data_IF_204639721627
#
_entry.id   IF_204639721627
#
_cell.length_a   1.000
_cell.length_b   1.000
_cell.length_c   1.000
_cell.angle_alpha   90.00
_cell.angle_beta   90.00
_cell.angle_gamma   90.00
#
_symmetry.space_group_name_H-M   'P 1'
#
loop_
_entity.id
_entity.type
_entity.pdbx_description
1 polymer ?
#
# COMPACT_ATOMS: atom_id res chain seq x y z
N UNK A 1 -28.94 -7.40 22.57
CA UNK A 1 -28.43 -6.67 21.70
C UNK A 1 -26.74 -7.26 21.98
N UNK A 2 -26.85 -7.91 21.39
CA UNK A 2 -25.03 -8.66 21.55
C UNK A 2 -24.20 -7.67 20.93
N UNK A 3 -23.56 -6.80 21.80
CA UNK A 3 -22.40 -5.85 21.06
C UNK A 3 -21.10 -7.24 21.02
N UNK A 4 -21.24 -7.53 19.75
CA UNK A 4 -20.23 -8.43 18.85
C UNK A 4 -18.99 -7.64 18.87
N UNK A 5 -18.13 -7.65 19.93
CA UNK A 5 -16.87 -6.56 19.23
C UNK A 5 -15.87 -7.96 18.35
N UNK A 6 -16.57 -6.23 17.23
CA UNK A 6 -15.85 -6.69 15.72
C UNK A 6 -13.89 -7.23 15.99
N UNK A 7 -13.86 -8.47 15.32
CA UNK A 7 -12.84 -8.86 15.57
C UNK A 7 -11.60 -8.01 14.90
N UNK A 8 -10.53 -7.28 15.79
CA UNK A 8 -9.51 -6.54 14.99
C UNK A 8 -8.69 -7.45 13.99
N UNK A 9 -8.43 -6.49 12.84
CA UNK A 9 -7.24 -6.89 12.07
C UNK A 9 -6.01 -6.83 12.66
N UNK A 10 -5.77 -6.09 13.14
CA UNK A 10 -4.34 -5.39 13.47
C UNK A 10 -4.73 -5.12 14.99
N UNK A 11 -3.42 -4.85 15.69
CA UNK A 11 -3.21 -3.62 16.62
C UNK A 11 -1.80 -3.21 16.76
N UNK A 12 -1.80 -2.07 17.56
CA UNK A 12 -0.69 -1.27 17.53
C UNK A 12 -0.04 -1.09 18.50
N UNK A 13 1.37 -1.47 18.78
CA UNK A 13 2.19 -1.57 19.77
C UNK A 13 2.69 -0.74 20.15
N UNK A 14 2.20 -0.39 21.81
CA UNK A 14 2.57 0.60 22.34
C UNK A 14 4.36 0.62 22.88
N UNK A 15 4.39 -0.45 22.35
CA UNK A 15 6.56 -0.33 22.98
C UNK A 15 7.34 -0.36 22.01
N UNK A 16 6.64 -0.50 20.81
CA UNK A 16 7.67 -0.17 19.40
C UNK A 16 6.72 0.89 18.57
N UNK A 17 8.21 2.00 18.80
CA UNK A 17 7.31 3.42 18.27
C UNK A 17 7.96 3.92 17.56
N UNK A 18 8.21 4.99 16.81
CA UNK A 18 9.18 5.97 16.39
C UNK A 18 8.90 7.09 16.18
N UNK A 19 9.88 8.15 16.27
CA UNK A 19 9.72 9.69 16.38
C UNK A 19 9.80 9.79 14.57
N UNK A 20 8.61 10.26 13.65
CA UNK A 20 9.10 10.95 12.49
C UNK A 20 8.43 12.28 12.03
N UNK A 21 9.12 13.55 12.45
CA UNK A 21 9.07 14.91 12.44
C UNK A 21 8.11 15.27 13.41
N UNK A 22 8.32 14.65 14.92
CA UNK A 22 7.57 15.44 15.81
C UNK A 22 6.16 14.46 16.17
N UNK A 23 6.27 13.41 15.08
CA UNK A 23 4.50 12.33 15.09
C UNK A 23 5.19 11.06 15.31
N UNK A 24 4.37 10.37 16.28
CA UNK A 24 4.49 9.12 17.02
C UNK A 24 3.94 8.03 15.89
N UNK A 25 4.59 7.39 15.69
CA UNK A 25 3.88 5.84 15.17
C UNK A 25 4.21 5.17 15.40
N UNK A 26 3.45 4.32 15.67
CA UNK A 26 3.05 2.90 16.03
C UNK A 26 3.79 1.35 15.17
N UNK A 27 4.19 0.24 15.42
CA UNK A 27 4.48 -0.77 14.52
C UNK A 27 3.24 -1.38 14.76
N UNK A 28 2.75 -1.79 13.32
CA UNK A 28 1.41 -3.28 13.43
C UNK A 28 1.73 -4.68 13.59
N UNK A 29 0.68 -5.21 14.07
CA UNK A 29 1.20 -6.26 14.16
C UNK A 29 -0.55 -6.89 13.83
N UNK A 30 -0.44 -7.73 12.93
CA UNK A 30 -1.36 -8.80 12.70
C UNK A 30 -2.02 -9.80 13.64
N UNK A 31 -3.16 -9.85 13.80
CA UNK A 31 -3.83 -10.58 15.00
C UNK A 31 -4.73 -11.35 14.52
N UNK A 32 -5.01 -11.72 12.85
CA UNK A 32 -5.45 -12.70 12.39
C UNK A 32 -4.67 -12.26 10.71
N UNK A 33 -4.97 -14.12 10.31
CA UNK A 33 -4.72 -13.80 8.73
C UNK A 33 -5.43 -13.76 7.72
N UNK A 34 -4.74 -12.88 6.70
CA UNK A 34 -5.61 -12.57 5.67
C UNK A 34 -5.08 -11.99 4.44
N UNK A 35 -4.90 -12.14 3.28
CA UNK A 35 -4.38 -12.09 1.72
C UNK A 35 -3.15 -12.71 2.01
N UNK A 36 -1.94 -12.14 2.08
CA UNK A 36 -0.49 -12.75 2.46
C UNK A 36 0.39 -12.69 3.57
N UNK A 37 -0.87 -11.65 4.55
CA UNK A 37 -0.26 -11.76 6.21
C UNK A 37 -0.62 -13.05 6.86
N UNK A 38 0.18 -13.51 7.85
CA UNK A 38 -0.23 -14.23 8.76
C UNK A 38 -0.48 -13.83 10.18
N UNK A 39 -1.62 -14.33 10.72
CA UNK A 39 -1.53 -14.07 12.09
C UNK A 39 -0.23 -13.65 13.26
N UNK A 40 0.19 -12.60 13.80
CA UNK A 40 1.21 -12.19 13.83
C UNK A 40 2.42 -11.88 13.87
N UNK A 41 1.88 -11.76 12.53
CA UNK A 41 2.91 -10.98 11.86
C UNK A 41 3.27 -9.60 11.97
N UNK A 42 4.28 -9.07 11.66
CA UNK A 42 4.86 -7.65 12.12
C UNK A 42 5.02 -6.57 10.71
N UNK A 43 3.92 -5.98 10.75
CA UNK A 43 4.50 -4.93 9.57
C UNK A 43 5.07 -3.66 9.75
N UNK A 44 4.72 -2.75 9.05
CA UNK A 44 4.71 -0.87 9.23
C UNK A 44 4.65 -0.40 10.49
N UNK A 45 4.50 0.88 10.07
CA UNK A 45 4.41 1.78 11.37
C UNK A 45 3.28 2.99 10.99
N UNK A 46 2.43 2.53 12.00
CA UNK A 46 1.00 4.05 11.55
C UNK A 46 1.21 5.12 12.61
N UNK A 47 0.39 6.15 12.19
CA UNK A 47 -0.07 7.39 13.31
C UNK A 47 -1.07 6.87 14.25
N UNK A 48 -2.08 6.32 13.40
CA UNK A 48 -3.33 6.19 14.33
C UNK A 48 -3.97 5.45 13.33
N UNK A 49 -5.12 4.62 13.66
CA UNK A 49 -5.75 3.45 13.11
C UNK A 49 -6.59 3.73 11.69
N UNK A 50 -6.92 4.72 12.10
CA UNK A 50 -7.39 4.96 10.25
C UNK A 50 -6.51 5.24 8.73
N UNK A 51 -5.13 5.57 9.62
CA UNK A 51 -4.16 5.25 8.41
C UNK A 51 -4.05 4.15 7.98
N UNK A 52 -4.63 2.72 8.71
CA UNK A 52 -5.06 1.62 7.69
C UNK A 52 -6.34 0.69 7.94
N UNK A 53 -6.63 0.32 7.34
CA UNK A 53 -7.84 0.47 7.35
C UNK A 53 -8.03 -0.94 8.40
N UNK A 54 -8.79 -1.37 9.25
CA UNK A 54 -9.30 -2.41 9.88
C UNK A 54 -9.87 -3.53 9.27
N UNK A 55 -10.91 -2.98 7.85
CA UNK A 55 -11.03 -4.63 6.99
C UNK A 55 -10.60 -4.26 5.90
N UNK A 56 -11.08 -5.55 4.69
CA UNK A 56 -10.30 -5.98 3.68
C UNK A 56 -8.63 -6.60 3.87
N UNK A 57 -7.75 -6.41 2.84
CA UNK A 57 -6.66 -7.27 3.27
C UNK A 57 -5.39 -6.25 3.12
N UNK A 58 -5.07 -4.91 2.73
CA UNK A 58 -4.58 -3.73 2.93
C UNK A 58 -3.45 -4.14 3.69
N UNK A 59 -2.25 -3.58 3.67
CA UNK A 59 -1.34 -4.03 4.63
C UNK A 59 -0.23 -2.92 4.42
N UNK A 60 0.90 -2.64 5.44
CA UNK A 60 2.04 -1.77 5.52
C UNK A 60 2.97 -2.64 6.37
N UNK A 61 4.03 -3.13 4.98
CA UNK A 61 5.00 -4.25 5.34
C UNK A 61 6.42 -3.29 6.26
N UNK A 62 6.71 -4.12 6.68
CA UNK A 62 8.20 -3.94 6.38
C UNK A 62 8.63 -2.59 7.10
N UNK A 63 9.41 -1.39 6.95
CA UNK A 63 9.11 -0.43 7.63
C UNK A 63 9.00 0.65 6.93
N UNK A 64 7.82 0.43 5.81
CA UNK A 64 6.72 1.47 5.54
C UNK A 64 6.54 2.41 6.80
N UNK A 65 6.00 3.77 6.62
CA UNK A 65 5.65 4.17 7.77
C UNK A 65 4.33 5.17 6.93
N UNK A 66 2.97 5.00 7.23
CA UNK A 66 1.78 5.84 7.29
C UNK A 66 1.04 6.53 8.02
N UNK A 67 1.50 7.87 8.32
CA UNK A 67 0.65 8.99 8.92
C UNK A 67 -0.02 9.79 7.99
N UNK A 68 -0.23 10.96 9.08
CA UNK A 68 -1.48 12.49 8.59
C UNK A 68 -2.32 12.13 8.10
N UNK A 69 -2.83 12.20 7.03
CA UNK A 69 -4.02 12.34 6.44
C UNK A 69 -3.75 11.01 5.40
N UNK A 70 -3.19 9.95 5.17
CA UNK A 70 -2.84 9.46 4.48
C UNK A 70 -3.38 7.75 4.73
N UNK A 71 -4.24 7.47 3.66
CA UNK A 71 -5.22 6.02 4.26
C UNK A 71 -5.24 4.88 3.17
N UNK A 72 -4.64 3.63 3.61
CA UNK A 72 -4.57 2.65 2.80
C UNK A 72 -5.82 1.62 3.18
N UNK A 73 -6.33 0.99 2.16
CA UNK A 73 -7.83 0.12 2.51
C UNK A 73 -7.75 -0.70 1.06
N UNK A 74 -9.03 -1.54 1.56
CA UNK A 74 -9.00 -2.27 0.07
C UNK A 74 -8.13 -3.86 0.57
N UNK A 75 -7.09 -3.57 -0.79
CA UNK A 75 -6.08 -4.61 -0.83
C UNK A 75 -4.79 -4.27 -1.36
N UNK A 76 -4.89 -3.24 -0.93
CA UNK A 76 -3.34 -1.68 -1.28
C UNK A 76 -2.22 -2.45 -0.50
N UNK A 77 -1.46 -2.56 -0.95
CA UNK A 77 0.05 -2.75 0.24
C UNK A 77 1.20 -1.98 -0.35
N UNK A 78 1.69 -1.84 1.08
CA UNK A 78 2.62 -0.34 1.00
C UNK A 78 3.80 -1.04 1.60
N UNK A 79 5.10 -1.11 0.68
CA UNK A 79 5.99 -1.74 1.27
C UNK A 79 7.46 -0.56 0.76
N UNK A 80 8.90 -0.76 0.68
CA UNK A 80 9.79 -0.78 0.28
C UNK A 80 10.06 0.70 1.26
N UNK A 81 10.20 0.69 2.26
CA UNK A 81 10.55 2.17 3.08
C UNK A 81 9.88 3.33 3.06
N UNK A 82 8.51 2.67 2.14
CA UNK A 82 7.84 4.17 2.00
C UNK A 82 7.74 4.97 3.05
N UNK A 83 7.05 6.30 2.83
CA UNK A 83 7.19 7.34 3.47
C UNK A 83 5.82 8.15 3.21
N UNK A 84 4.47 7.77 3.60
CA UNK A 84 3.30 8.38 2.96
C UNK A 84 2.87 8.93 3.70
N UNK A 85 2.39 10.43 3.99
CA UNK A 85 1.37 11.27 4.83
C UNK A 85 0.94 11.87 4.47
N UNK A 86 0.23 11.95 3.31
CA UNK A 86 -0.25 13.06 2.02
C UNK A 86 -1.46 11.96 1.61
N UNK A 87 -2.46 11.69 1.13
CA UNK A 87 -3.80 10.99 0.48
C UNK A 87 -3.35 11.41 -1.06
N UNK A 88 -2.38 11.93 -1.41
CA UNK A 88 -1.79 12.26 -2.72
C UNK A 88 -1.02 11.39 -3.18
N UNK A 89 -0.05 10.94 -2.29
CA UNK A 89 1.51 10.12 -2.47
C UNK A 89 1.48 8.61 -2.35
N UNK A 90 -0.20 7.77 -2.74
CA UNK A 90 -0.37 6.53 -3.29
C UNK A 90 -2.09 6.88 -3.90
N UNK A 91 -1.64 5.85 -4.60
CA UNK A 91 -2.85 5.92 -5.66
C UNK A 91 -3.05 3.68 -5.57
N UNK A 92 -4.38 3.36 -5.88
CA UNK A 92 -4.71 2.46 -6.35
C UNK A 92 -5.76 1.83 -7.30
N UNK A 93 -6.02 1.07 -7.62
CA UNK A 93 -6.29 0.35 -8.36
C UNK A 93 -7.47 -1.13 -8.42
N UNK A 94 -8.22 -2.09 -7.92
CA UNK A 94 -8.29 -3.33 -8.70
C UNK A 94 -9.16 -3.72 -9.80
N UNK A 95 -9.47 -4.60 -9.74
CA UNK A 95 -9.78 -5.27 -10.89
C UNK A 95 -8.63 -5.57 -12.42
N UNK A 96 -8.04 -5.00 -11.82
CA UNK A 96 -6.61 -4.65 -13.12
C UNK A 96 -5.50 -6.17 -13.36
N UNK A 97 -5.61 -6.21 -14.71
CA UNK A 97 -5.12 -7.01 -15.78
C UNK A 97 -5.51 -8.40 -15.70
N UNK A 98 -4.91 -9.29 -16.43
CA UNK A 98 -5.37 -10.78 -16.21
C UNK A 98 -6.07 -11.49 -14.89
N UNK A 99 -5.37 -11.31 -13.73
CA UNK A 99 -6.07 -11.66 -12.67
C UNK A 99 -6.80 -10.93 -11.91
N UNK A 100 -7.37 -9.79 -12.43
CA UNK A 100 -8.09 -8.91 -11.52
C UNK A 100 -7.66 -8.11 -10.30
N UNK A 101 -6.19 -7.84 -10.39
CA UNK A 101 -5.74 -8.15 -8.93
C UNK A 101 -6.02 -6.28 -8.42
N UNK A 102 -5.27 -6.03 -7.31
CA UNK A 102 -4.94 -4.69 -7.46
C UNK A 102 -3.22 -4.45 -7.22
N UNK A 103 -3.01 -3.11 -8.33
CA UNK A 103 -2.22 -2.82 -8.69
C UNK A 103 -1.99 -0.85 -7.64
N UNK A 104 -1.16 -0.98 -6.68
CA UNK A 104 -0.77 0.19 -6.14
C UNK A 104 0.65 0.64 -6.46
N UNK A 105 0.50 2.16 -6.45
CA UNK A 105 1.58 3.13 -7.00
C UNK A 105 1.60 4.20 -5.77
N UNK A 106 2.95 4.06 -5.44
CA UNK A 106 3.32 5.10 -4.01
C UNK A 106 4.59 5.68 -4.02
N UNK A 107 4.50 7.02 -3.52
CA UNK A 107 6.25 7.43 -3.42
C UNK A 107 7.10 6.37 -2.27
N UNK A 108 8.20 6.53 -2.76
CA UNK A 108 9.21 5.59 -2.03
C UNK A 108 9.93 6.54 -1.94
N UNK A 109 11.01 6.13 -1.53
CA UNK A 109 12.36 6.93 -1.36
C UNK A 109 13.15 7.62 -2.14
N UNK A 110 13.48 6.77 -3.45
CA UNK A 110 14.31 6.98 -4.27
C UNK A 110 13.02 7.55 -5.95
N UNK A 111 11.41 7.15 -6.05
CA UNK A 111 11.06 7.57 -6.76
C UNK A 111 9.51 7.03 -6.46
N UNK A 112 8.44 6.75 -7.54
CA UNK A 112 7.72 5.76 -7.34
C UNK A 112 7.69 4.69 -7.36
N UNK A 113 7.13 3.62 -6.47
CA UNK A 113 7.31 2.11 -6.08
C UNK A 113 5.56 1.65 -6.82
N UNK A 114 6.35 0.49 -7.19
CA UNK A 114 4.77 0.13 -8.33
C UNK A 114 4.80 -1.76 -7.32
N UNK A 115 3.62 -1.38 -6.65
CA UNK A 115 3.42 -3.21 -6.18
C UNK A 115 1.97 -3.94 -7.52
N UNK A 116 2.40 -5.27 -7.76
CA UNK A 116 1.02 -5.64 -8.19
C UNK A 116 1.21 -7.55 -8.19
N UNK A 117 0.70 -8.22 -7.11
CA UNK A 117 0.55 -9.14 -6.96
C UNK A 117 2.00 -9.65 -6.34
N UNK A 118 3.22 -10.18 -6.68
CA UNK A 118 4.39 -10.79 -5.97
C UNK A 118 5.33 -9.83 -6.91
N UNK A 119 4.90 -8.97 -7.45
CA UNK A 119 5.78 -7.85 -8.50
C UNK A 119 6.18 -6.58 -7.03
N UNK A 120 7.03 -6.07 -6.51
CA UNK A 120 7.99 -4.90 -6.46
C UNK A 120 8.91 -4.37 -7.24
N UNK A 121 8.70 -2.89 -7.90
CA UNK A 121 9.91 -2.24 -8.24
C UNK A 121 10.02 -0.65 -8.96
N UNK A 122 10.53 -0.58 -9.58
CA UNK A 122 10.00 1.03 -9.86
C UNK A 122 9.07 1.05 -11.03
N UNK A 123 8.43 2.05 -11.42
CA UNK A 123 7.51 1.81 -12.74
C UNK A 123 8.49 1.79 -13.72
N UNK A 124 9.70 1.79 -14.02
CA UNK A 124 10.29 1.61 -15.28
C UNK A 124 10.49 -0.14 -14.94
N UNK A 125 10.76 -0.69 -13.76
CA UNK A 125 10.94 -2.13 -14.19
C UNK A 125 9.59 -2.67 -14.24
N UNK A 126 8.45 -2.23 -13.83
CA UNK A 126 6.83 -2.44 -13.96
C UNK A 126 6.51 -2.64 -15.63
N UNK A 127 6.56 -1.56 -15.84
CA UNK A 127 6.49 -1.66 -17.67
C UNK A 127 7.12 -2.35 -18.35
N UNK A 128 8.76 -2.38 -18.10
CA UNK A 128 9.59 -3.38 -19.31
C UNK A 128 9.18 -4.66 -18.86
N UNK A 129 8.81 -4.79 -17.29
CA UNK A 129 8.25 -6.59 -17.22
C UNK A 129 7.45 -6.84 -17.68
N UNK A 130 5.87 -6.26 -17.27
CA UNK A 130 4.77 -5.90 -18.00
C UNK A 130 4.92 -6.19 -19.85
N UNK A 131 5.90 -5.32 -20.57
CA UNK A 131 5.97 -5.52 -21.91
C UNK A 131 5.97 -7.28 -22.14
N UNK A 132 6.92 -8.12 -21.48
CA UNK A 132 7.88 -9.18 -21.76
C UNK A 132 6.85 -10.66 -21.73
N UNK A 133 5.43 -9.84 -20.97
CA UNK A 133 4.65 -11.07 -20.35
C UNK A 133 2.91 -10.96 -20.63
N UNK A 134 2.51 -10.08 -21.28
CA UNK A 134 1.74 -9.36 -21.37
C UNK A 134 1.05 -8.87 -23.03
N UNK A 135 -0.48 -9.47 -23.32
CA UNK A 135 -0.65 -8.43 -24.30
C UNK A 135 -0.73 -7.10 -24.35
N UNK A 136 -1.23 -6.68 -25.67
CA UNK A 136 -1.46 -5.08 -25.87
C UNK A 136 -2.57 -4.55 -25.28
N UNK A 137 -3.63 -5.46 -24.97
CA UNK A 137 -4.44 -5.06 -23.94
C UNK A 137 -4.42 -4.45 -22.54
N UNK A 138 -3.60 -5.49 -21.93
CA UNK A 138 -2.90 -5.74 -20.70
C UNK A 138 -1.91 -4.48 -20.47
N UNK A 139 -0.99 -4.51 -21.71
CA UNK A 139 -0.36 -3.54 -21.45
C UNK A 139 -0.25 -2.35 -21.26
N UNK A 140 -1.19 -2.00 -23.00
CA UNK A 140 -2.11 -0.60 -22.30
C UNK A 140 -2.74 -0.10 -21.04
N UNK A 141 -3.50 -0.95 -20.38
CA UNK A 141 -4.02 -0.73 -19.16
C UNK A 141 -3.10 -0.60 -18.13
N UNK A 142 -1.81 -1.37 -17.85
CA UNK A 142 -1.10 -0.95 -16.97
C UNK A 142 -0.42 0.50 -16.87
N UNK A 143 -0.10 0.77 -18.05
CA UNK A 143 0.21 2.09 -18.90
C UNK A 143 -0.39 3.12 -18.71
N UNK A 144 -2.28 3.50 -18.79
CA UNK A 144 -2.72 4.22 -18.28
C UNK A 144 -2.88 4.41 -17.00
N UNK A 145 -2.68 3.33 -16.30
CA UNK A 145 -2.94 3.53 -14.89
C UNK A 145 -2.05 4.09 -13.77
N UNK A 146 -0.65 4.07 -14.62
CA UNK A 146 0.40 4.30 -14.14
C UNK A 146 0.27 5.81 -14.41
N UNK A 147 0.01 5.99 -16.23
CA UNK A 147 -0.06 7.50 -15.86
C UNK A 147 -0.98 8.53 -15.21
N UNK A 148 -1.95 7.93 -14.91
CA UNK A 148 -2.82 8.85 -13.80
C UNK A 148 -2.05 8.70 -12.71
N UNK A 149 -1.49 6.99 -11.84
CA UNK A 149 -0.85 7.26 -10.89
C UNK A 149 0.41 8.92 -10.80
N UNK A 150 1.14 8.90 -11.67
CA UNK A 150 2.36 9.89 -12.17
C UNK A 150 1.49 11.45 -11.60
N UNK A 151 0.53 11.80 -12.67
CA UNK A 151 -0.27 12.50 -12.87
C UNK A 151 -0.94 13.34 -11.55
N UNK A 152 -1.73 12.35 -10.44
CA UNK A 152 -1.53 12.39 -9.40
C UNK A 152 -0.53 12.57 -8.29
N UNK A 153 0.15 11.85 -8.24
CA UNK A 153 1.57 11.86 -7.25
C UNK A 153 2.38 12.99 -7.29
N UNK A 154 2.47 12.91 -8.64
CA UNK A 154 3.84 14.17 -8.90
C UNK A 154 3.06 15.44 -9.56
N UNK A 155 1.71 15.26 -10.19
CA UNK A 155 1.50 16.61 -10.59
C UNK A 155 2.14 16.51 -11.56
N UNK A 156 2.27 16.04 -12.79
CA UNK A 156 2.79 15.76 -13.98
C UNK A 156 1.38 15.94 -14.53
N UNK A 157 1.89 16.83 -15.79
CA UNK A 157 0.61 16.74 -16.72
C UNK A 157 0.87 15.55 -18.13
N UNK A 158 -0.45 14.61 -17.76
CA UNK A 158 -0.33 13.47 -19.03
C UNK A 158 0.11 14.53 -20.41
#
# INVERSE_FOLDING_TARGET
MTNQTQQKKYELLQDDTINHHGRKLYRIKALISFGLVVAGEIGGYIEKENNLDQSGSAWVFGNAQVFGSAWVFGSAWVRSYAVISERKMIFWVSNVGTENGTLTVFNGKDGLIVTRGCFVGTVEEFLEKSAKVHDEKTKREYQLLIDVAKSRILGEAT
#
